data_IF_086520801993
#
_entry.id   IF_086520801993
#
_cell.length_a   1.000
_cell.length_b   1.000
_cell.length_c   1.000
_cell.angle_alpha   90.00
_cell.angle_beta   90.00
_cell.angle_gamma   90.00
#
_symmetry.space_group_name_H-M   'P 1'
#
loop_
_entity.id
_entity.type
_entity.pdbx_description
1 polymer ?
#
# COMPACT_ATOMS: atom_id res chain seq x y z
N UNK A 1 -15.21 -0.18 -25.92
CA UNK A 1 -14.23 -0.81 -24.83
C UNK A 1 -14.19 0.47 -23.86
N UNK A 2 -14.58 -0.44 -22.93
CA UNK A 2 -15.24 0.67 -21.69
C UNK A 2 -13.67 1.53 -21.26
N UNK A 3 -13.20 2.18 -21.03
CA UNK A 3 -11.84 2.94 -20.09
C UNK A 3 -11.30 2.32 -19.57
N UNK A 4 -11.89 2.17 -18.25
CA UNK A 4 -12.12 1.06 -17.08
C UNK A 4 -10.75 -0.46 -17.63
N UNK A 5 -11.39 -0.84 -19.07
CA UNK A 5 -10.83 -2.12 -18.85
C UNK A 5 -9.66 -2.06 -20.00
N UNK A 6 -9.38 -0.66 -20.82
CA UNK A 6 -8.23 -0.60 -21.35
C UNK A 6 -7.15 -0.23 -19.84
N UNK A 7 -7.84 0.41 -19.33
CA UNK A 7 -6.75 1.27 -18.10
C UNK A 7 -6.51 -0.04 -17.03
N UNK A 8 -6.84 -1.27 -17.28
CA UNK A 8 -6.84 -2.87 -16.72
C UNK A 8 -5.96 -3.68 -17.23
N UNK A 9 -5.68 -3.64 -18.51
CA UNK A 9 -5.08 -4.16 -19.47
C UNK A 9 -3.56 -3.47 -19.77
N UNK A 10 -3.33 -2.16 -19.82
CA UNK A 10 -2.35 -1.31 -20.03
C UNK A 10 -1.66 -1.21 -18.41
N UNK A 11 -2.22 -1.19 -17.10
CA UNK A 11 -1.76 -1.56 -15.66
C UNK A 11 -1.50 -2.98 -15.41
N UNK A 12 -1.89 -4.07 -15.87
CA UNK A 12 -1.55 -5.60 -15.78
C UNK A 12 -0.22 -5.28 -16.33
N UNK A 13 0.33 -5.36 -17.55
CA UNK A 13 0.80 -5.24 -18.09
C UNK A 13 2.38 -4.48 -17.51
N UNK A 14 1.99 -3.47 -16.83
CA UNK A 14 2.81 -2.66 -16.21
C UNK A 14 3.65 -3.60 -14.61
N UNK A 15 2.60 -3.93 -14.25
CA UNK A 15 2.67 -4.60 -12.87
C UNK A 15 3.49 -6.26 -13.12
N UNK A 16 3.48 -6.51 -14.47
CA UNK A 16 4.39 -7.87 -14.99
C UNK A 16 5.59 -7.41 -14.89
N UNK A 17 6.14 -6.67 -15.45
CA UNK A 17 7.11 -5.87 -16.14
C UNK A 17 8.03 -5.12 -14.33
N UNK A 18 7.10 -4.73 -13.59
CA UNK A 18 7.89 -3.58 -12.66
C UNK A 18 8.37 -5.11 -11.35
N UNK A 19 7.51 -6.07 -11.40
CA UNK A 19 7.51 -7.31 -10.38
C UNK A 19 8.17 -8.24 -10.35
N UNK A 20 8.94 -8.54 -11.11
CA UNK A 20 9.50 -9.83 -11.82
C UNK A 20 9.52 -11.10 -10.68
N UNK A 21 10.00 -11.15 -9.56
CA UNK A 21 10.15 -11.33 -8.31
C UNK A 21 8.85 -11.99 -7.49
N UNK A 22 7.68 -11.50 -7.95
CA UNK A 22 6.62 -12.08 -7.78
C UNK A 22 5.56 -13.09 -8.50
N UNK A 23 4.98 -13.58 -7.39
CA UNK A 23 4.63 -15.04 -8.64
C UNK A 23 3.60 -14.65 -9.55
N UNK A 24 2.82 -15.05 -10.46
CA UNK A 24 1.76 -14.45 -11.28
C UNK A 24 0.75 -14.35 -10.97
N UNK A 25 -0.15 -15.36 -10.01
CA UNK A 25 -1.30 -14.79 -9.07
C UNK A 25 -0.99 -13.93 -8.42
N UNK A 26 0.07 -13.55 -7.66
CA UNK A 26 0.38 -12.16 -6.67
C UNK A 26 0.70 -11.31 -7.86
N UNK A 27 0.93 -11.25 -8.78
CA UNK A 27 1.10 -9.66 -9.45
C UNK A 27 -0.70 -9.33 -9.92
N UNK A 28 -1.16 -10.37 -10.22
CA UNK A 28 -2.85 -9.91 -10.94
C UNK A 28 -3.49 -10.16 -9.78
N UNK A 29 -3.17 -10.38 -8.31
CA UNK A 29 -4.17 -9.99 -7.18
C UNK A 29 -3.48 -8.32 -7.13
N UNK A 30 -2.09 -8.31 -6.71
CA UNK A 30 -1.40 -7.25 -6.40
C UNK A 30 -1.97 -5.92 -7.54
N UNK A 31 -2.04 -5.94 -8.88
CA UNK A 31 -2.80 -5.52 -10.17
C UNK A 31 -4.10 -4.82 -9.66
N UNK A 32 -5.05 -5.89 -9.47
CA UNK A 32 -6.39 -5.24 -9.12
C UNK A 32 -6.54 -4.51 -7.57
N UNK A 33 -5.87 -5.02 -6.91
CA UNK A 33 -5.82 -4.42 -5.24
C UNK A 33 -5.73 -3.15 -5.60
N UNK A 34 -4.26 -2.43 -6.42
CA UNK A 34 -4.25 -0.98 -6.43
C UNK A 34 -4.82 -0.63 -7.51
N UNK A 35 -5.83 -0.96 -8.06
CA UNK A 35 -6.49 -0.08 -9.59
C UNK A 35 -7.55 -0.37 -8.79
N UNK A 36 -8.11 -1.09 -7.82
CA UNK A 36 -9.23 -1.12 -7.00
C UNK A 36 -9.17 -0.04 -6.27
N UNK A 37 -8.48 0.41 -5.55
CA UNK A 37 -7.97 1.21 -4.57
C UNK A 37 -8.14 2.65 -5.19
N UNK A 38 -7.41 3.10 -6.22
CA UNK A 38 -7.61 3.72 -7.28
C UNK A 38 -9.06 4.39 -7.54
N UNK A 39 -9.78 3.16 -8.01
CA UNK A 39 -11.25 3.60 -8.29
C UNK A 39 -12.28 3.81 -7.54
N UNK A 40 -11.74 3.11 -6.25
CA UNK A 40 -12.55 3.38 -5.09
C UNK A 40 -12.46 4.00 -4.17
N UNK A 41 -11.09 4.99 -4.29
CA UNK A 41 -10.36 6.15 -3.62
C UNK A 41 -10.25 5.82 -2.16
N UNK A 42 -10.20 4.43 -2.23
CA UNK A 42 -10.44 3.83 -0.28
C UNK A 42 -9.19 2.78 -0.40
N UNK A 43 -8.83 2.55 0.55
CA UNK A 43 -7.82 1.53 1.02
C UNK A 43 -8.72 0.24 1.88
N UNK A 44 -9.81 0.32 2.03
CA UNK A 44 -10.73 -0.82 2.79
C UNK A 44 -11.30 -1.67 1.70
N UNK A 45 -10.76 -3.12 1.83
CA UNK A 45 -11.00 -4.49 1.31
C UNK A 45 -11.95 -4.41 0.81
N UNK A 46 -13.48 -4.49 1.49
CA UNK A 46 -14.88 -4.19 1.02
C UNK A 46 -15.32 -2.88 -0.21
N UNK A 47 -14.40 -2.01 -0.24
CA UNK A 47 -14.79 -0.90 -0.95
C UNK A 47 -13.83 -1.54 -2.33
N UNK A 48 -12.52 -1.78 -2.22
CA UNK A 48 -11.99 -2.39 -3.37
C UNK A 48 -12.58 -3.25 -4.27
N UNK A 49 -13.20 -4.42 -3.35
CA UNK A 49 -14.09 -5.59 -3.88
C UNK A 49 -15.12 -5.43 -4.96
N UNK A 50 -15.79 -4.58 -3.89
CA UNK A 50 -17.41 -3.81 -4.68
C UNK A 50 -17.01 -3.06 -6.13
N UNK A 51 -15.96 -2.09 -5.50
CA UNK A 51 -15.38 -1.08 -7.25
C UNK A 51 -14.88 -2.19 -8.27
N UNK A 52 -14.12 -3.45 -7.84
CA UNK A 52 -14.28 -4.35 -8.76
C UNK A 52 -14.98 -5.00 -9.38
N UNK A 53 -15.90 -5.75 -8.28
CA UNK A 53 -17.11 -6.35 -8.97
C UNK A 53 -18.04 -5.38 -9.85
N UNK A 54 -18.18 -4.24 -9.35
CA UNK A 54 -19.15 -3.18 -10.37
C UNK A 54 -18.37 -3.01 -11.54
N UNK A 55 -17.45 -2.76 -11.73
CA UNK A 55 -16.88 -2.65 -13.42
C UNK A 55 -16.63 -3.75 -13.92
N UNK A 56 -17.06 -4.86 -13.50
CA UNK A 56 -16.49 -6.57 -14.51
C UNK A 56 -15.01 -6.01 -14.55
N UNK A 57 -14.22 -6.03 -14.11
CA UNK A 57 -12.71 -6.36 -13.42
C UNK A 57 -12.50 -7.92 -13.54
N UNK A 58 -13.42 -8.16 -12.30
CA UNK A 58 -12.85 -9.78 -12.48
C UNK A 58 -14.60 -10.96 -12.34
N UNK A 59 -14.73 -11.91 -13.18
CA UNK A 59 -15.61 -12.86 -13.03
C UNK A 59 -16.14 -13.12 -11.43
N UNK A 60 -15.33 -12.75 -10.49
CA UNK A 60 -16.23 -13.94 -9.22
C UNK A 60 -17.21 -12.90 -9.04
N UNK A 61 -17.43 -13.74 -7.76
CA UNK A 61 -18.69 -12.97 -7.00
C UNK A 61 -17.73 -11.77 -5.65
N UNK A 62 -18.07 -10.84 -5.48
CA UNK A 62 -17.65 -10.03 -4.75
C UNK A 62 -17.19 -10.54 -3.21
N UNK A 63 -17.72 -11.56 -2.51
CA UNK A 63 -16.98 -11.73 -1.56
C UNK A 63 -15.86 -12.94 -1.73
N UNK A 64 -15.73 -13.25 -2.81
CA UNK A 64 -14.73 -13.93 -3.26
C UNK A 64 -13.38 -13.27 -3.69
N UNK A 65 -13.51 -11.86 -4.08
CA UNK A 65 -12.64 -11.18 -4.83
C UNK A 65 -12.16 -10.64 -3.34
N UNK A 66 -13.23 -10.09 -2.32
CA UNK A 66 -12.50 -9.49 -0.73
C UNK A 66 -12.20 -10.98 -0.18
N UNK A 67 -12.34 -11.99 0.36
CA UNK A 67 -11.47 -13.04 0.58
C UNK A 67 -10.11 -12.77 -0.23
N UNK A 68 -10.03 -12.85 -1.75
CA UNK A 68 -8.36 -13.02 -1.98
C UNK A 68 -7.39 -11.58 -2.20
N UNK A 69 -8.20 -10.14 -1.42
CA UNK A 69 -7.63 -9.64 -1.39
C UNK A 69 -6.82 -9.62 0.39
N UNK A 70 -7.93 -10.30 1.17
CA UNK A 70 -7.47 -10.46 2.66
C UNK A 70 -6.26 -11.40 2.88
N UNK A 71 -6.37 -12.73 2.29
CA UNK A 71 -5.52 -13.71 1.65
C UNK A 71 -4.05 -13.03 1.15
N UNK A 72 -4.40 -12.34 0.44
CA UNK A 72 -2.68 -11.30 -0.51
C UNK A 72 -2.25 -10.27 0.48
N UNK A 73 -3.27 -9.31 1.38
CA UNK A 73 -2.77 -8.65 2.20
C UNK A 73 -1.86 -9.36 3.41
N UNK A 74 -2.88 -10.45 4.19
CA UNK A 74 -1.78 -11.62 4.95
C UNK A 74 -0.49 -12.74 4.38
N UNK A 75 -0.47 -12.24 3.50
CA UNK A 75 0.43 -13.36 2.86
C UNK A 75 1.58 -12.84 3.33
N UNK A 76 2.66 -13.44 4.33
CA UNK A 76 3.98 -13.39 4.71
C UNK A 76 4.99 -14.06 3.72
N UNK A 77 5.07 -14.60 2.97
CA UNK A 77 5.24 -14.76 1.86
C UNK A 77 5.69 -13.52 0.67
N UNK A 78 4.94 -12.77 0.88
CA UNK A 78 5.12 -11.44 0.50
C UNK A 78 6.16 -10.22 1.02
N UNK A 79 7.38 -10.58 0.86
CA UNK A 79 8.37 -9.77 1.38
C UNK A 79 8.08 -8.09 1.03
N UNK A 80 7.47 -7.16 1.57
CA UNK A 80 7.38 -6.19 1.07
C UNK A 80 8.30 -4.71 0.66
N UNK A 81 9.21 -5.13 1.34
CA UNK A 81 10.11 -4.34 1.53
C UNK A 81 11.23 -4.60 0.01
N UNK A 82 10.94 -6.01 -0.06
CA UNK A 82 11.45 -6.18 -1.79
C UNK A 82 10.92 -5.57 -2.94
N UNK A 83 9.60 -5.77 -3.05
CA UNK A 83 8.53 -5.32 -3.92
C UNK A 83 8.72 -3.82 -3.79
N UNK A 84 8.42 -2.99 -2.32
CA UNK A 84 9.19 -2.11 -2.65
C UNK A 84 10.62 -1.40 -3.16
N UNK A 85 11.39 -2.24 -3.10
CA UNK A 85 12.48 -2.06 -3.53
C UNK A 85 12.99 -1.72 -4.95
N UNK A 86 11.79 -2.84 -5.60
CA UNK A 86 12.07 -3.11 -6.99
C UNK A 86 10.89 -2.01 -7.59
N UNK A 87 10.12 -1.54 -7.03
CA UNK A 87 9.36 -0.56 -7.64
C UNK A 87 10.14 1.16 -7.48
N UNK A 88 10.90 1.39 -6.57
CA UNK A 88 11.47 2.51 -6.36
C UNK A 88 12.76 2.51 -7.51
N UNK A 89 13.43 1.55 -7.39
CA UNK A 89 14.18 0.64 -8.32
C UNK A 89 14.14 1.62 -10.06
N UNK A 90 12.61 1.78 -10.53
CA UNK A 90 12.23 1.97 -11.69
C UNK A 90 11.36 3.44 -11.92
N UNK A 91 11.47 3.82 -10.51
CA UNK A 91 10.50 5.20 -10.43
C UNK A 91 11.95 6.06 -10.36
N UNK A 92 12.98 6.00 -9.07
CA UNK A 92 13.63 6.86 -8.71
C UNK A 92 14.45 7.33 -9.66
N UNK A 93 15.22 6.74 -10.78
CA UNK A 93 16.04 6.91 -12.28
C UNK A 93 15.12 8.42 -12.72
N UNK A 94 13.87 9.13 -12.35
CA UNK A 94 13.50 10.18 -12.66
C UNK A 94 14.05 11.56 -12.36
N UNK A 95 14.55 11.03 -10.89
CA UNK A 95 15.02 12.14 -10.65
C UNK A 95 16.26 12.25 -10.32
N UNK A 96 17.49 11.05 -11.03
CA UNK A 96 19.04 11.37 -10.89
C UNK A 96 19.02 12.47 -11.65
N UNK A 97 20.00 13.31 -11.16
CA UNK A 97 20.22 14.61 -11.29
C UNK A 97 19.78 15.92 -10.64
N UNK A 98 18.79 15.55 -10.39
CA UNK A 98 17.43 16.59 -10.11
C UNK A 98 18.18 16.60 -8.63
N UNK A 99 17.57 18.26 -8.07
CA UNK A 99 17.49 18.66 -6.26
C UNK A 99 16.14 17.87 -6.11
N UNK A 100 16.23 17.34 -4.66
CA UNK A 100 15.01 16.50 -4.52
C UNK A 100 15.15 16.88 -3.14
N UNK A 101 13.26 17.09 -2.58
CA UNK A 101 12.77 17.24 -1.18
C UNK A 101 12.59 16.23 -0.54
N UNK A 102 12.78 15.78 0.62
CA UNK A 102 12.80 14.73 1.67
C UNK A 102 12.01 15.09 2.71
N UNK A 103 11.27 14.33 3.03
CA UNK A 103 10.13 14.61 4.10
C UNK A 103 10.64 13.37 5.29
N UNK A 104 10.60 13.70 6.33
CA UNK A 104 10.53 12.88 7.35
C UNK A 104 9.32 13.25 8.17
N UNK A 105 8.30 12.35 8.34
CA UNK A 105 7.14 12.64 9.25
C UNK A 105 6.98 10.81 9.93
N UNK A 106 5.86 11.67 11.19
CA UNK A 106 5.27 10.44 11.77
C UNK A 106 4.00 10.38 11.70
N UNK A 107 3.04 9.46 11.23
CA UNK A 107 1.76 9.24 11.52
C UNK A 107 1.37 8.11 12.52
N UNK A 108 0.37 8.37 13.05
CA UNK A 108 -0.11 7.71 14.39
C UNK A 108 -0.73 6.42 14.01
N UNK A 109 -0.92 4.87 13.90
CA UNK A 109 -1.57 4.07 13.04
C UNK A 109 -2.68 3.40 14.74
N UNK A 110 -3.56 3.99 14.59
CA UNK A 110 -4.18 3.28 16.22
C UNK A 110 -3.78 4.13 17.33
N UNK A 111 -4.10 3.42 18.53
CA UNK A 111 -3.55 3.42 19.59
C UNK A 111 -2.00 2.82 20.02
N UNK A 112 -2.12 1.74 19.45
CA UNK A 112 -1.09 1.34 19.75
C UNK A 112 0.87 1.55 18.53
N UNK A 113 0.48 1.64 17.66
CA UNK A 113 2.17 2.15 16.48
C UNK A 113 2.04 3.81 16.35
N UNK A 114 2.94 4.02 15.82
CA UNK A 114 3.59 4.74 15.08
C UNK A 114 4.64 4.88 14.08
N UNK A 115 4.02 5.00 12.60
CA UNK A 115 4.78 4.49 11.53
C UNK A 115 5.60 6.10 11.22
N UNK A 116 6.85 6.21 11.10
CA UNK A 116 7.56 7.19 10.88
C UNK A 116 8.09 6.63 9.74
N UNK A 117 8.09 7.58 8.57
CA UNK A 117 8.46 7.22 6.85
C UNK A 117 9.56 8.29 6.54
N UNK A 118 10.36 8.05 5.69
CA UNK A 118 11.05 8.92 4.86
C UNK A 118 10.66 8.80 3.09
N UNK A 119 9.86 10.72 3.19
CA UNK A 119 9.48 10.10 1.91
C UNK A 119 10.11 11.42 1.03
N UNK A 120 10.09 11.36 -0.52
CA UNK A 120 10.06 12.10 -0.98
C UNK A 120 9.06 12.91 -2.06
N UNK A 121 9.15 14.73 -2.07
CA UNK A 121 8.27 15.44 -2.21
C UNK A 121 7.62 15.69 -3.58
N UNK A 122 6.61 14.67 -4.01
CA UNK A 122 6.73 15.48 -6.14
C UNK A 122 5.46 15.72 -5.60
N UNK A 123 5.35 16.99 -6.46
CA UNK A 123 4.58 18.24 -6.08
C UNK A 123 3.58 18.26 -4.68
N UNK A 124 2.75 18.29 -4.76
CA UNK A 124 1.95 18.32 -3.31
C UNK A 124 1.92 16.78 -2.94
N UNK A 125 2.36 15.84 -2.69
CA UNK A 125 2.03 14.80 -2.42
C UNK A 125 3.56 13.92 -2.05
N UNK A 126 3.62 13.16 -1.14
CA UNK A 126 4.78 12.57 -0.28
C UNK A 126 4.63 11.13 -1.19
N UNK A 127 6.02 10.35 -1.95
CA UNK A 127 6.27 9.45 -2.29
C UNK A 127 6.87 8.70 -1.26
N UNK A 128 7.29 7.77 -0.74
CA UNK A 128 7.59 6.84 0.56
C UNK A 128 8.79 6.40 0.16
N UNK A 129 9.46 6.33 0.45
CA UNK A 129 11.08 5.72 0.33
C UNK A 129 11.01 4.69 0.93
N UNK A 130 11.31 4.76 2.64
CA UNK A 130 11.13 3.70 3.55
C UNK A 130 10.26 3.98 4.67
N UNK A 131 9.72 3.41 5.61
CA UNK A 131 9.17 3.28 6.31
C UNK A 131 9.07 2.31 7.56
N UNK A 132 9.04 2.76 8.96
CA UNK A 132 9.40 1.38 10.34
C UNK A 132 8.32 1.69 10.67
N UNK A 133 7.08 0.87 11.46
CA UNK A 133 6.38 0.67 12.72
C UNK A 133 6.80 0.65 13.31
N UNK A 134 6.59 1.81 14.30
CA UNK A 134 6.80 1.43 15.78
C UNK A 134 6.25 1.24 17.34
N UNK A 135 5.83 0.31 18.15
CA UNK A 135 5.08 0.58 18.70
C UNK A 135 5.07 2.19 19.67
N UNK A 136 4.10 1.86 19.96
CA UNK A 136 3.47 3.16 21.08
C UNK A 136 4.20 3.04 22.43
N UNK A 137 4.92 3.55 23.32
CA UNK A 137 4.73 3.30 24.61
C UNK A 137 3.41 3.26 25.42
N UNK A 138 3.27 2.23 25.95
CA UNK A 138 1.50 2.34 26.74
C UNK A 138 2.17 3.93 27.40
N UNK A 139 1.57 4.12 28.03
CA UNK A 139 1.27 5.06 29.08
C UNK A 139 1.42 4.43 30.11
N UNK A 140 2.26 4.61 30.43
CA UNK A 140 2.70 3.95 31.99
C UNK A 140 1.89 4.63 32.99
N UNK A 141 0.41 4.00 33.38
CA UNK A 141 -0.37 5.22 33.95
C UNK A 141 0.41 5.80 34.83
N UNK A 142 0.22 7.16 34.67
CA UNK A 142 0.49 7.81 36.26
C UNK A 142 -0.41 7.29 37.65
N UNK A 143 0.18 6.02 37.62
CA UNK A 143 -0.59 5.65 38.86
C UNK A 143 -0.08 6.03 40.31
N UNK A 144 -0.69 6.26 41.15
CA UNK A 144 -0.15 6.48 42.75
C UNK A 144 1.25 6.78 43.00
N UNK A 145 1.35 8.46 43.02
CA UNK A 145 2.31 9.15 43.87
C UNK A 145 1.18 9.01 45.01
N UNK A 146 1.45 8.28 45.87
CA UNK A 146 0.62 7.92 47.13
C UNK A 146 1.40 8.91 48.26
N UNK A 147 0.82 9.81 48.47
CA UNK A 147 1.35 10.96 49.88
C UNK A 147 0.98 10.16 50.93
N UNK A 148 1.93 9.35 51.34
CA UNK A 148 1.86 9.12 52.64
C UNK A 148 2.48 10.19 53.44
N UNK A 149 1.28 10.82 54.49
CA UNK A 149 2.03 11.87 55.32
C UNK A 149 2.05 10.49 57.01
#
# INVERSE_FOLDING_TARGET
MDASNLLWEHWQEQVKQFFEGVHGHQKKTLALVVLGMILSGSAVLQRIAESISERGLSQAKMPSIERRFARFVANKRIVVSSVWKQFLGQVLPYWHGKSVRLVLDCTPCGEQATIVYLGLLVHSRVLPLMWRVMPRPRDVGAGAMGVGG
#
